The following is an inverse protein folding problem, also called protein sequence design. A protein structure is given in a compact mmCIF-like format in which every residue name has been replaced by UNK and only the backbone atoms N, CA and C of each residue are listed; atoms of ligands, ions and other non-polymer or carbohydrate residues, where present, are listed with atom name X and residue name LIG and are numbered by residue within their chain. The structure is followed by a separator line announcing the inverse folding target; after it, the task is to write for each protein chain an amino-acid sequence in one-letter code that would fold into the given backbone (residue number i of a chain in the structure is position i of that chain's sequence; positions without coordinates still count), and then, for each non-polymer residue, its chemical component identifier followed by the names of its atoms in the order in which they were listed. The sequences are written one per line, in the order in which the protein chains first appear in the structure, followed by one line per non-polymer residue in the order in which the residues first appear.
data_IF_554596113246
#
_entry.id   IF_554596113246
#
_cell.length_a   1.000
_cell.length_b   1.000
_cell.length_c   1.000
_cell.angle_alpha   90.00
_cell.angle_beta   90.00
_cell.angle_gamma   90.00
#
_symmetry.space_group_name_H-M   'P 1'
#
loop_
_entity.id
_entity.type
_entity.pdbx_description
1 polymer ?
#
# COMPACT_ATOMS: atom_id res chain seq x y z
N UNK A 1 -33.21 -18.61 56.52
CA UNK A 1 -34.98 -19.11 55.80
C UNK A 1 -35.68 -18.03 55.90
N UNK A 2 -36.75 -18.17 55.02
CA UNK A 2 -37.29 -19.57 54.14
C UNK A 2 -37.00 -18.80 52.71
N UNK A 3 -37.55 -19.81 51.98
CA UNK A 3 -37.33 -19.64 50.26
C UNK A 3 -38.88 -19.71 50.35
N UNK A 4 -39.55 -19.34 49.13
CA UNK A 4 -41.31 -19.68 48.79
C UNK A 4 -40.93 -20.90 47.69
N UNK A 5 -41.76 -21.39 47.73
CA UNK A 5 -41.89 -22.96 46.85
C UNK A 5 -42.80 -23.02 46.08
N UNK A 6 -42.20 -23.49 45.01
CA UNK A 6 -43.25 -23.18 43.20
C UNK A 6 -44.77 -23.48 43.66
N UNK A 7 -45.20 -23.59 42.21
CA UNK A 7 -46.34 -24.00 41.94
C UNK A 7 -46.19 -24.73 40.57
N UNK A 8 -47.30 -25.75 40.57
CA UNK A 8 -47.00 -27.01 39.74
C UNK A 8 -48.39 -27.44 38.83
N UNK A 9 -48.80 -27.13 37.47
CA UNK A 9 -49.60 -27.27 37.01
C UNK A 9 -49.15 -28.07 35.90
N UNK A 10 -50.27 -29.39 35.87
CA UNK A 10 -49.80 -30.22 34.70
C UNK A 10 -51.24 -30.53 34.07
N UNK A 11 -51.51 -30.66 32.80
CA UNK A 11 -52.80 -31.02 31.75
C UNK A 11 -52.18 -31.84 31.31
N UNK A 12 -52.92 -33.42 30.74
CA UNK A 12 -52.50 -34.03 30.20
C UNK A 12 -53.35 -34.33 28.30
N UNK A 13 -52.29 -34.44 27.30
CA UNK A 13 -53.25 -35.24 26.43
C UNK A 13 -54.38 -34.46 25.88
N UNK A 14 -53.95 -34.34 24.12
CA UNK A 14 -54.56 -35.54 23.24
C UNK A 14 -53.91 -35.98 22.19
N UNK A 15 -53.92 -37.20 21.65
CA UNK A 15 -53.57 -37.68 20.87
C UNK A 15 -53.71 -37.72 19.28
N UNK A 16 -53.50 -37.21 17.86
CA UNK A 16 -54.08 -37.98 16.86
C UNK A 16 -52.96 -38.13 15.90
N UNK A 17 -53.00 -39.25 15.68
CA UNK A 17 -51.97 -39.61 14.25
C UNK A 17 -52.74 -39.86 13.30
N UNK A 18 -51.87 -39.26 12.03
CA UNK A 18 -51.93 -39.96 11.00
C UNK A 18 -50.34 -40.05 9.66
N UNK A 19 -50.18 -41.62 9.48
CA UNK A 19 -49.18 -41.45 8.62
C UNK A 19 -49.69 -41.74 7.25
N UNK A 20 -49.06 -40.94 6.05
CA UNK A 20 -48.51 -42.34 5.07
C UNK A 20 -47.50 -42.25 4.27
N UNK A 21 -46.91 -42.98 4.17
CA UNK A 21 -46.25 -44.36 2.32
C UNK A 21 -45.12 -43.48 2.39
N UNK A 22 -43.92 -43.73 2.13
CA UNK A 22 -42.84 -43.55 1.33
C UNK A 22 -43.40 -43.90 -0.18
N UNK A 23 -42.11 -43.81 -0.91
CA UNK A 23 -41.91 -44.44 -2.07
C UNK A 23 -40.54 -44.27 -1.86
N UNK A 24 -39.59 -44.99 -2.96
CA UNK A 24 -37.86 -45.12 -2.97
C UNK A 24 -37.46 -45.50 -4.75
N UNK A 25 -36.49 -45.39 -5.19
CA UNK A 25 -35.75 -45.99 -6.23
C UNK A 25 -35.76 -44.43 -7.12
N UNK A 26 -34.12 -44.49 -7.51
CA UNK A 26 -33.24 -44.94 -7.78
C UNK A 26 -32.11 -44.33 -7.99
N UNK A 27 -30.75 -45.01 -7.68
CA UNK A 27 -29.42 -44.45 -8.48
C UNK A 27 -28.87 -45.88 -9.18
N UNK A 28 -28.49 -45.47 -10.57
CA UNK A 28 -27.37 -46.16 -10.44
C UNK A 28 -25.68 -44.93 -11.39
N UNK A 29 -25.16 -44.65 -10.44
CA UNK A 29 -23.82 -44.67 -11.23
C UNK A 29 -23.44 -46.55 -11.36
N UNK A 30 -22.49 -45.79 -13.18
CA UNK A 30 -20.98 -45.46 -12.97
C UNK A 30 -20.44 -44.68 -14.26
N UNK A 31 -18.92 -44.46 -14.44
CA UNK A 31 -17.96 -44.82 -13.78
C UNK A 31 -16.58 -44.07 -14.84
N UNK A 32 -15.37 -43.95 -13.88
CA UNK A 32 -14.32 -44.35 -15.15
C UNK A 32 -13.50 -43.12 -15.57
N UNK A 33 -12.27 -43.31 -15.15
CA UNK A 33 -10.89 -42.78 -16.23
C UNK A 33 -10.25 -41.09 -16.44
N UNK A 34 -9.72 -40.58 -15.91
CA UNK A 34 -8.55 -39.70 -16.09
C UNK A 34 -7.80 -39.96 -17.25
N UNK A 35 -7.73 -39.39 -17.87
CA UNK A 35 -6.37 -39.04 -18.80
C UNK A 35 -5.59 -37.70 -18.76
N UNK A 36 -4.40 -37.70 -18.10
CA UNK A 36 -3.80 -36.14 -18.03
C UNK A 36 -2.48 -36.38 -19.67
N UNK A 37 -3.15 -34.87 -19.81
CA UNK A 37 -2.21 -35.08 -20.77
C UNK A 37 -1.49 -33.52 -20.71
N UNK A 38 -0.33 -32.45 -20.99
CA UNK A 38 0.26 -31.56 -20.33
C UNK A 38 -0.04 -30.51 -21.21
N UNK A 39 -0.26 -29.19 -20.96
CA UNK A 39 0.22 -28.55 -22.40
C UNK A 39 0.56 -27.58 -20.97
N UNK A 40 2.19 -26.92 -21.35
CA UNK A 40 2.70 -25.70 -20.71
C UNK A 40 2.55 -24.63 -21.44
N UNK A 41 1.56 -23.46 -20.89
CA UNK A 41 1.02 -21.96 -21.79
C UNK A 41 2.22 -21.59 -21.46
N UNK A 42 2.72 -20.85 -23.35
CA UNK A 42 3.73 -19.82 -23.31
C UNK A 42 3.34 -18.67 -22.82
N UNK A 43 4.49 -17.69 -21.83
CA UNK A 43 4.37 -16.77 -21.39
C UNK A 43 3.95 -15.07 -22.80
N UNK A 44 2.88 -14.68 -22.19
CA UNK A 44 3.22 -13.06 -23.46
C UNK A 44 3.68 -12.23 -22.61
N UNK A 45 4.55 -11.82 -23.14
CA UNK A 45 4.76 -10.36 -22.70
C UNK A 45 4.02 -9.32 -23.46
N UNK A 46 3.63 -8.50 -22.45
CA UNK A 46 2.36 -7.30 -22.44
C UNK A 46 3.11 -5.82 -22.62
N UNK A 47 3.45 -5.04 -23.60
CA UNK A 47 3.53 -3.64 -23.55
C UNK A 47 2.71 -3.21 -23.22
N UNK A 48 2.95 -2.15 -21.76
CA UNK A 48 2.24 -1.01 -21.36
C UNK A 48 2.10 0.02 -22.02
N UNK A 49 1.47 0.67 -22.94
CA UNK A 49 1.43 2.17 -23.86
C UNK A 49 0.71 2.89 -22.63
N UNK A 50 0.75 3.58 -21.85
CA UNK A 50 0.07 4.65 -21.41
C UNK A 50 -0.18 5.81 -21.68
N UNK A 51 -1.33 6.03 -22.42
CA UNK A 51 -2.09 7.11 -22.75
C UNK A 51 -3.34 7.90 -22.05
N UNK A 52 -1.86 9.11 -22.17
CA UNK A 52 -2.76 9.91 -21.15
C UNK A 52 -3.92 10.49 -21.74
N UNK A 53 -5.03 10.97 -20.58
CA UNK A 53 -6.32 11.39 -20.86
C UNK A 53 -6.67 12.87 -20.70
N UNK A 54 -6.43 13.80 -21.05
CA UNK A 54 -6.91 15.36 -21.13
C UNK A 54 -8.44 15.35 -21.21
N UNK A 55 -8.90 15.75 -19.25
CA UNK A 55 -10.42 15.88 -19.75
C UNK A 55 -10.32 17.37 -20.34
N UNK A 56 -12.12 17.71 -21.46
CA UNK A 56 -12.50 18.57 -21.77
C UNK A 56 -13.93 18.98 -21.20
N UNK A 57 -14.50 20.01 -20.79
CA UNK A 57 -15.66 20.55 -20.11
C UNK A 57 -15.86 21.14 -21.61
N UNK A 58 -17.23 21.30 -21.59
CA UNK A 58 -18.18 21.91 -22.76
C UNK A 58 -19.79 21.45 -23.55
N UNK A 59 -20.56 22.28 -23.32
CA UNK A 59 -21.44 22.14 -23.65
C UNK A 59 -21.85 22.32 -25.05
N UNK A 60 -23.31 22.10 -25.49
CA UNK A 60 -23.36 22.69 -27.05
C UNK A 60 -24.02 21.46 -27.75
N UNK A 61 -25.99 21.91 -27.60
CA UNK A 61 -26.53 21.18 -28.57
C UNK A 61 -27.49 22.15 -29.48
N UNK A 62 -28.39 21.38 -30.32
CA UNK A 62 -28.71 22.09 -31.84
C UNK A 62 -27.91 22.37 -32.75
N UNK A 63 -28.40 22.55 -34.01
CA UNK A 63 -29.72 21.67 -34.72
C UNK A 63 -29.43 21.75 -36.18
N UNK A 64 -30.18 20.84 -37.07
CA UNK A 64 -30.12 21.24 -38.43
C UNK A 64 -30.14 22.08 -39.34
N UNK A 65 -29.16 21.85 -40.08
CA UNK A 65 -29.70 22.23 -42.00
C UNK A 65 -28.44 23.23 -43.06
N UNK A 66 -28.44 22.87 -43.79
CA UNK A 66 -28.19 23.71 -44.49
C UNK A 66 -26.93 23.06 -45.76
N UNK A 67 -27.50 22.54 -46.78
CA UNK A 67 -26.48 22.53 -48.07
C UNK A 67 -26.47 23.70 -48.85
N UNK A 68 -25.19 23.65 -49.13
CA UNK A 68 -23.89 24.81 -49.87
C UNK A 68 -24.16 25.16 -50.84
N UNK A 69 -23.54 26.55 -51.32
CA UNK A 69 -23.68 26.78 -52.72
C UNK A 69 -22.10 27.73 -52.17
N UNK A 70 -20.99 27.49 -53.01
CA UNK A 70 -19.49 28.22 -54.01
C UNK A 70 -20.17 29.81 -54.04
N UNK A 71 -19.26 30.40 -53.34
CA UNK A 71 -19.30 32.05 -54.25
C UNK A 71 -17.43 32.02 -54.22
N UNK A 72 -16.64 32.70 -55.12
CA UNK A 72 -15.40 32.66 -54.64
C UNK A 72 -14.63 34.36 -54.24
N UNK A 73 -13.88 34.34 -53.62
CA UNK A 73 -12.80 35.44 -53.15
C UNK A 73 -13.04 37.00 -52.75
N UNK A 74 -12.36 36.80 -51.54
CA UNK A 74 -11.74 38.24 -51.28
C UNK A 74 -10.69 37.69 -50.10
N UNK A 75 -9.42 38.38 -50.13
CA UNK A 75 -8.14 37.66 -49.35
C UNK A 75 -8.16 38.62 -48.36
N UNK A 76 -8.04 38.26 -46.94
CA UNK A 76 -8.05 38.59 -45.53
C UNK A 76 -6.12 38.70 -45.54
N UNK A 77 -5.46 39.30 -44.49
CA UNK A 77 -4.06 39.25 -44.58
C UNK A 77 -3.85 37.90 -43.83
N UNK A 78 -2.65 37.40 -44.01
CA UNK A 78 -1.73 36.37 -43.41
C UNK A 78 -1.85 37.00 -42.06
N UNK A 79 -2.49 36.55 -41.14
CA UNK A 79 -2.39 36.79 -39.87
C UNK A 79 -1.05 35.66 -39.57
N UNK A 80 0.67 36.35 -39.07
CA UNK A 80 1.41 35.97 -38.52
C UNK A 80 1.30 35.27 -37.19
N UNK A 81 1.83 33.82 -37.29
CA UNK A 81 1.80 33.11 -36.15
C UNK A 81 1.97 33.67 -35.01
N UNK A 82 1.45 34.12 -33.98
CA UNK A 82 1.61 34.77 -32.32
C UNK A 82 2.51 33.58 -31.70
N UNK A 83 3.28 33.91 -32.46
CA UNK A 83 5.07 33.13 -31.20
C UNK A 83 4.92 33.63 -30.02
N UNK A 84 4.58 32.64 -29.33
CA UNK A 84 4.43 32.89 -27.68
C UNK A 84 5.65 32.82 -27.36
N UNK A 85 6.20 33.91 -26.42
CA UNK A 85 7.68 33.50 -26.14
C UNK A 85 8.06 32.64 -25.30
N UNK A 86 8.82 32.54 -26.20
CA UNK A 86 10.17 31.37 -25.63
C UNK A 86 10.68 31.92 -24.10
N UNK A 87 10.36 30.90 -23.31
CA UNK A 87 10.78 30.99 -21.65
C UNK A 87 12.55 30.84 -22.34
N UNK A 88 13.53 31.53 -21.35
CA UNK A 88 14.91 31.76 -22.19
C UNK A 88 15.86 30.63 -21.47
N UNK A 89 15.22 29.54 -20.56
CA UNK A 89 15.66 28.59 -20.04
C UNK A 89 14.44 27.73 -19.64
N UNK A 90 14.41 26.22 -19.51
CA UNK A 90 14.13 25.22 -19.02
C UNK A 90 14.55 24.59 -18.05
N UNK A 91 14.22 23.97 -16.97
CA UNK A 91 15.05 23.06 -16.24
C UNK A 91 13.72 21.77 -16.17
N UNK A 92 14.40 20.46 -15.79
CA UNK A 92 14.33 18.89 -16.35
C UNK A 92 15.19 18.28 -14.83
N UNK A 93 14.40 17.81 -13.97
CA UNK A 93 14.67 16.97 -12.79
C UNK A 93 14.85 15.42 -13.96
N UNK A 94 16.16 15.05 -13.95
CA UNK A 94 16.40 13.51 -14.29
C UNK A 94 16.47 12.18 -13.08
N UNK A 95 16.18 10.98 -12.93
CA UNK A 95 16.40 10.51 -11.49
C UNK A 95 16.68 9.19 -11.95
N UNK A 96 18.05 9.32 -11.33
CA UNK A 96 18.75 7.78 -11.53
C UNK A 96 19.50 6.95 -10.67
N UNK A 97 19.10 7.26 -9.51
CA UNK A 97 18.57 6.15 -8.22
C UNK A 97 16.98 5.48 -8.78
N UNK A 98 17.89 3.79 -7.82
CA UNK A 98 16.53 3.06 -8.34
C UNK A 98 15.25 3.41 -7.19
N UNK A 99 14.48 2.61 -7.41
CA UNK A 99 12.70 2.94 -6.52
C UNK A 99 13.21 3.11 -5.36
N UNK A 100 12.97 4.70 -4.61
CA UNK A 100 13.14 4.61 -2.58
C UNK A 100 12.77 4.03 -2.38
N UNK A 101 13.37 2.36 -1.77
CA UNK A 101 12.30 1.45 -0.71
C UNK A 101 13.20 1.91 0.51
N UNK A 102 12.93 2.07 1.88
CA UNK A 102 13.17 1.84 3.14
C UNK A 102 13.13 0.20 3.91
N UNK A 103 13.88 -0.27 3.83
CA UNK A 103 13.89 -1.66 4.29
C UNK A 103 13.83 -1.66 5.62
N UNK A 104 12.91 -2.59 6.47
CA UNK A 104 12.92 -2.54 7.76
C UNK A 104 11.75 -1.46 8.50
N UNK A 105 11.80 -1.41 9.77
CA UNK A 105 11.02 -0.55 10.45
C UNK A 105 11.94 0.79 10.75
N UNK A 106 11.19 1.91 10.76
CA UNK A 106 11.62 2.88 10.72
C UNK A 106 13.22 2.68 11.48
N UNK A 107 13.11 2.64 12.94
CA UNK A 107 14.33 2.42 13.81
C UNK A 107 15.48 1.56 13.45
N UNK A 108 15.26 0.56 12.34
CA UNK A 108 16.20 -0.02 11.75
C UNK A 108 16.53 0.17 10.20
N UNK A 109 15.70 0.86 9.49
CA UNK A 109 16.06 1.14 8.13
C UNK A 109 17.43 1.97 7.49
N UNK A 110 18.05 1.99 7.21
CA UNK A 110 19.25 2.41 6.98
C UNK A 110 18.87 3.75 6.05
N UNK A 111 18.16 3.30 4.88
CA UNK A 111 17.62 5.18 4.23
C UNK A 111 17.15 4.35 2.91
N UNK A 112 17.13 5.24 2.10
CA UNK A 112 17.21 4.85 0.85
C UNK A 112 18.44 6.00 -0.42
N UNK A 113 18.60 5.56 -1.35
CA UNK A 113 19.55 6.82 -1.73
C UNK A 113 18.95 7.69 -2.68
N UNK A 114 18.52 8.77 -2.40
CA UNK A 114 18.33 9.80 -3.59
C UNK A 114 19.44 10.53 -4.77
N UNK A 115 19.30 9.69 -5.91
CA UNK A 115 20.66 10.97 -6.78
C UNK A 115 19.93 10.71 -8.66
N UNK A 116 20.46 12.04 -9.06
CA UNK A 116 20.05 12.06 -10.36
C UNK A 116 21.08 13.15 -11.14
N UNK A 117 20.22 14.43 -11.96
CA UNK A 117 20.40 15.38 -12.37
C UNK A 117 19.58 16.19 -12.95
N UNK A 118 20.44 17.56 -12.80
CA UNK A 118 19.23 18.83 -13.15
C UNK A 118 19.68 19.27 -13.87
N UNK A 119 18.96 19.05 -15.17
CA UNK A 119 19.12 19.61 -16.58
C UNK A 119 18.78 20.95 -16.84
N UNK A 120 19.66 21.78 -17.27
CA UNK A 120 19.23 23.32 -17.45
C UNK A 120 19.37 23.38 -18.81
N UNK A 121 18.29 23.11 -19.86
CA UNK A 121 18.37 23.60 -21.08
C UNK A 121 18.54 25.61 -21.53
N UNK A 122 19.18 26.04 -21.63
CA UNK A 122 19.33 27.51 -22.23
C UNK A 122 18.87 27.45 -23.93
N UNK A 123 18.14 28.31 -23.73
CA UNK A 123 17.66 28.47 -25.29
C UNK A 123 18.13 29.78 -25.66
N UNK A 124 18.10 30.54 -24.95
CA UNK A 124 18.65 32.08 -25.61
C UNK A 124 20.28 32.08 -25.88
N UNK A 125 20.97 32.97 -26.48
CA UNK A 125 22.25 33.11 -26.51
C UNK A 125 23.05 32.68 -25.09
N UNK A 126 23.11 33.20 -24.22
CA UNK A 126 23.38 33.81 -22.78
C UNK A 126 22.12 33.85 -22.24
N UNK A 127 22.68 33.24 -20.67
CA UNK A 127 21.46 33.83 -19.55
C UNK A 127 22.18 33.98 -18.42
N UNK A 128 22.01 34.58 -17.45
CA UNK A 128 22.99 35.08 -15.82
C UNK A 128 22.03 34.94 -14.88
N UNK A 129 22.33 33.54 -14.44
CA UNK A 129 21.43 33.18 -12.86
C UNK A 129 22.35 34.15 -11.37
N UNK A 130 21.17 34.72 -10.92
CA UNK A 130 21.77 34.65 -9.73
C UNK A 130 21.68 33.62 -8.99
N UNK A 131 20.72 33.07 -8.06
CA UNK A 131 21.01 31.96 -7.61
C UNK A 131 20.13 30.79 -8.16
N UNK A 132 20.77 29.50 -8.01
CA UNK A 132 19.82 28.51 -8.31
C UNK A 132 20.36 27.61 -7.33
N UNK A 133 18.83 26.48 -6.96
CA UNK A 133 18.64 26.14 -5.67
C UNK A 133 17.67 25.02 -6.03
N UNK A 134 18.10 23.94 -5.01
CA UNK A 134 16.94 22.76 -5.09
C UNK A 134 16.42 22.45 -3.83
N UNK A 135 15.36 22.35 -3.42
CA UNK A 135 14.78 22.21 -2.12
C UNK A 135 14.38 20.34 -1.86
N UNK A 136 14.63 19.46 -1.15
CA UNK A 136 13.70 18.26 -1.29
C UNK A 136 12.41 18.75 0.16
N UNK A 137 10.88 18.68 -0.17
CA UNK A 137 10.76 19.00 0.93
C UNK A 137 9.46 17.39 1.12
N UNK A 138 9.31 17.41 2.46
CA UNK A 138 8.74 16.51 2.98
C UNK A 138 7.00 17.49 3.37
N UNK A 139 6.10 17.11 2.57
CA UNK A 139 4.83 17.74 2.64
C UNK A 139 3.71 16.91 3.27
N UNK A 140 3.23 16.91 4.15
CA UNK A 140 2.04 16.62 4.97
C UNK A 140 0.51 17.44 4.86
N UNK A 141 -0.47 16.66 4.61
CA UNK A 141 -1.56 17.36 4.41
C UNK A 141 -3.11 16.79 5.00
N UNK A 142 -3.48 17.23 5.69
CA UNK A 142 -4.98 17.34 6.22
C UNK A 142 -6.02 17.19 5.66
N UNK A 143 -6.60 16.41 5.34
CA UNK A 143 -8.35 16.58 4.46
C UNK A 143 -9.19 17.11 5.60
N UNK A 144 -9.05 16.98 6.66
CA UNK A 144 -9.71 17.40 7.81
C UNK A 144 -9.51 18.74 8.60
N UNK A 145 -8.70 19.70 8.41
CA UNK A 145 -8.03 20.79 9.30
C UNK A 145 -9.09 21.20 10.00
N UNK A 146 -8.28 22.07 11.52
CA UNK A 146 -9.84 22.63 12.29
C UNK A 146 -10.43 23.11 11.66
N UNK A 147 -10.52 24.70 10.85
CA UNK A 147 -11.07 25.03 10.10
C UNK A 147 -10.98 24.80 8.61
N UNK A 148 -12.12 25.06 7.65
CA UNK A 148 -12.07 24.69 6.58
C UNK A 148 -11.15 25.73 5.93
N UNK A 149 -10.74 25.49 4.80
CA UNK A 149 -9.87 25.99 4.08
C UNK A 149 -8.87 27.39 4.62
N UNK A 150 -8.52 26.39 6.09
CA UNK A 150 -7.08 26.95 6.19
C UNK A 150 -6.05 26.93 5.72
N UNK A 151 -4.87 27.39 5.49
CA UNK A 151 -3.49 26.24 4.47
C UNK A 151 -2.73 26.06 5.82
N UNK A 152 -2.66 27.13 6.65
CA UNK A 152 -1.70 26.47 7.89
C UNK A 152 -2.34 25.26 8.99
N UNK A 153 -3.51 24.74 8.56
CA UNK A 153 -4.50 23.70 9.25
C UNK A 153 -4.13 22.76 8.33
N UNK A 154 -4.25 22.95 7.36
CA UNK A 154 -4.26 21.46 6.13
C UNK A 154 -2.81 21.19 5.79
N UNK A 155 -1.96 21.93 5.48
CA UNK A 155 -0.85 21.59 5.07
C UNK A 155 0.62 22.06 5.81
N UNK A 156 0.99 20.80 6.08
CA UNK A 156 2.93 20.67 7.05
C UNK A 156 4.00 21.01 6.24
N UNK A 157 4.80 21.75 5.57
CA UNK A 157 5.58 21.72 4.78
C UNK A 157 6.91 21.40 5.59
N UNK A 158 7.80 20.07 5.46
CA UNK A 158 9.12 19.96 5.96
C UNK A 158 10.17 20.50 5.06
N UNK A 159 11.34 21.23 4.85
CA UNK A 159 12.75 21.03 4.25
C UNK A 159 13.36 20.07 4.85
N UNK A 160 13.81 18.81 3.92
CA UNK A 160 14.52 17.88 4.53
C UNK A 160 15.87 18.27 4.37
N UNK A 161 16.35 18.60 2.87
CA UNK A 161 17.99 18.80 2.54
C UNK A 161 17.59 20.03 1.13
N UNK A 162 18.30 21.12 1.51
CA UNK A 162 18.78 22.20 0.35
C UNK A 162 19.96 22.01 -0.46
N UNK A 163 20.37 21.77 -2.26
CA UNK A 163 21.36 21.57 -2.90
C UNK A 163 21.46 23.16 -3.14
N UNK A 164 22.53 23.87 -2.82
CA UNK A 164 23.09 25.50 -3.71
C UNK A 164 24.16 24.50 -4.35
N UNK A 165 23.52 25.28 -6.33
CA UNK A 165 24.29 25.00 -7.34
C UNK A 165 24.52 25.87 -8.03
N UNK A 166 24.67 27.00 -7.13
CA UNK A 166 25.83 28.40 -7.23
C UNK A 166 25.96 29.06 -5.91
N UNK A 167 27.32 29.35 -5.77
CA UNK A 167 28.34 30.62 -4.74
C UNK A 167 28.06 32.01 -5.28
N UNK A 168 28.12 32.20 -6.60
CA UNK A 168 28.18 32.89 -7.00
C UNK A 168 27.37 33.29 -8.42
N UNK A 169 26.68 34.58 -8.96
CA UNK A 169 25.89 34.64 -10.02
C UNK A 169 26.53 34.42 -11.62
N UNK A 170 25.82 33.45 -11.90
CA UNK A 170 26.90 32.43 -12.93
C UNK A 170 26.55 32.88 -14.36
N UNK A 171 27.24 32.97 -15.43
CA UNK A 171 26.43 33.34 -16.73
C UNK A 171 26.50 31.86 -17.74
N UNK A 172 25.48 31.48 -18.54
CA UNK A 172 25.31 30.46 -19.28
C UNK A 172 25.33 30.78 -20.71
N UNK A 173 25.61 29.52 -21.59
CA UNK A 173 25.34 29.99 -22.62
C UNK A 173 24.24 29.00 -23.36
N UNK A 174 24.06 29.38 -24.43
CA UNK A 174 22.46 28.32 -25.06
C UNK A 174 23.42 26.86 -25.15
N UNK A 175 22.14 25.55 -24.43
CA UNK A 175 22.90 24.83 -24.66
C UNK A 175 22.33 23.33 -23.40
N UNK A 176 22.77 22.78 -22.99
CA UNK A 176 22.44 21.77 -21.75
C UNK A 176 23.24 22.03 -21.20
N UNK A 177 22.85 21.83 -19.79
CA UNK A 177 24.21 22.18 -18.49
C UNK A 177 23.54 21.16 -17.76
N UNK A 178 24.43 20.48 -16.84
CA UNK A 178 23.91 19.60 -15.98
C UNK A 178 24.59 19.78 -14.35
N UNK A 179 23.79 19.37 -13.54
CA UNK A 179 24.03 19.70 -12.01
C UNK A 179 23.49 17.91 -11.32
N UNK A 180 24.30 17.14 -10.75
CA UNK A 180 24.45 16.11 -10.30
C UNK A 180 24.18 16.39 -8.91
N UNK A 181 23.23 15.94 -8.05
CA UNK A 181 22.11 15.85 -6.69
C UNK A 181 22.41 14.33 -6.43
N UNK A 182 22.83 14.68 -4.93
CA UNK A 182 22.30 12.97 -4.32
C UNK A 182 22.18 13.23 -3.12
N UNK A 183 21.34 12.35 -2.01
CA UNK A 183 21.33 12.95 -0.70
C UNK A 183 20.53 11.53 -0.06
N UNK A 184 21.22 10.90 0.78
CA UNK A 184 20.40 9.72 1.46
C UNK A 184 19.16 10.13 2.19
N UNK A 185 18.12 9.56 1.90
CA UNK A 185 17.07 9.59 2.95
C UNK A 185 17.08 9.00 3.99
N UNK A 186 17.11 9.75 5.49
CA UNK A 186 16.81 8.83 6.46
C UNK A 186 15.66 7.76 6.90
N UNK A 187 15.88 6.58 7.26
CA UNK A 187 15.34 5.58 7.10
C UNK A 187 13.87 5.30 8.10
N UNK A 188 14.08 6.50 8.70
CA UNK A 188 13.22 6.79 10.26
C UNK A 188 11.73 7.66 9.27
N UNK A 189 11.59 8.26 7.87
CA UNK A 189 11.04 8.80 7.23
C UNK A 189 9.90 8.03 7.21
N UNK A 190 8.40 8.25 7.23
CA UNK A 190 7.32 7.67 6.96
C UNK A 190 7.04 7.51 5.45
N UNK A 191 6.26 6.55 4.61
CA UNK A 191 6.29 5.89 3.35
C UNK A 191 5.31 7.18 2.75
N UNK A 192 5.35 7.25 1.82
CA UNK A 192 4.82 8.07 0.70
C UNK A 192 2.71 7.44 0.72
N UNK A 193 2.07 7.98 1.64
CA UNK A 193 0.79 7.66 1.44
C UNK A 193 -0.40 8.74 1.45
N UNK A 194 -1.38 7.86 0.88
CA UNK A 194 -2.54 9.11 0.08
C UNK A 194 -3.97 8.96 0.74
N UNK A 195 -3.93 8.91 1.90
CA UNK A 195 -5.07 8.11 2.95
C UNK A 195 -6.51 9.23 2.69
N UNK A 196 -7.57 8.35 3.24
CA UNK A 196 -8.98 9.46 3.37
C UNK A 196 -8.74 10.44 4.38
N UNK A 197 -8.00 10.60 5.32
CA UNK A 197 -7.76 11.23 6.19
C UNK A 197 -6.36 12.69 6.00
N UNK A 198 -5.45 11.91 5.26
CA UNK A 198 -4.52 12.78 4.97
C UNK A 198 -3.19 12.06 3.70
N UNK A 199 -2.32 12.67 3.32
CA UNK A 199 -1.31 11.99 2.72
C UNK A 199 -0.05 12.84 3.28
N UNK A 200 1.03 11.96 2.65
CA UNK A 200 2.58 12.24 3.04
C UNK A 200 2.72 12.23 1.41
N UNK A 201 3.98 13.03 1.04
CA UNK A 201 4.07 13.42 -0.63
C UNK A 201 5.44 14.00 0.34
N UNK A 202 6.28 13.43 -0.53
CA UNK A 202 7.95 14.15 -0.84
C UNK A 202 8.17 14.42 -2.04
N UNK A 203 8.26 15.72 -2.47
CA UNK A 203 8.79 16.56 -3.73
C UNK A 203 10.14 17.53 -3.63
N UNK A 204 11.17 17.08 -4.55
CA UNK A 204 12.31 17.68 -5.23
C UNK A 204 11.78 19.40 -6.07
N UNK A 205 11.73 20.78 -5.50
CA UNK A 205 11.46 22.08 -6.12
C UNK A 205 12.68 22.59 -6.25
N UNK A 206 13.08 22.89 -7.59
CA UNK A 206 14.13 23.62 -7.94
C UNK A 206 14.00 24.66 -8.90
N UNK A 207 14.64 26.49 -8.88
CA UNK A 207 14.31 27.24 -8.55
C UNK A 207 15.64 28.68 -8.75
N UNK A 208 15.60 28.83 -10.35
CA UNK A 208 16.68 28.70 -10.49
C UNK A 208 15.94 31.19 -10.92
N UNK A 209 16.47 31.74 -10.50
CA UNK A 209 16.23 33.17 -10.76
C UNK A 209 17.38 33.82 -11.60
N UNK A 210 16.88 34.57 -12.51
CA UNK A 210 17.86 35.36 -13.26
C UNK A 210 17.77 36.85 -13.31
N UNK A 211 18.99 37.48 -13.44
CA UNK A 211 18.87 38.44 -13.28
C UNK A 211 18.32 39.98 -14.15
N UNK A 212 17.31 38.99 -14.78
CA UNK A 212 15.72 40.05 -15.39
C UNK A 212 14.62 39.97 -14.36
N UNK A 213 14.69 39.21 -13.23
CA UNK A 213 13.86 38.86 -12.30
C UNK A 213 12.65 37.76 -12.77
N UNK A 214 13.40 36.95 -13.65
CA UNK A 214 12.00 35.12 -14.27
C UNK A 214 13.29 34.74 -13.71
N UNK A 215 11.50 33.79 -12.39
CA UNK A 215 12.14 32.59 -11.89
C UNK A 215 11.74 31.38 -13.06
N UNK A 216 12.29 30.65 -13.04
CA UNK A 216 12.57 29.27 -14.25
C UNK A 216 12.58 28.13 -12.66
N UNK A 217 11.20 27.83 -12.58
CA UNK A 217 10.82 26.53 -11.65
C UNK A 217 10.65 25.70 -11.99
N UNK A 218 10.80 24.14 -11.31
CA UNK A 218 10.72 22.80 -11.42
C UNK A 218 10.36 22.16 -10.52
N UNK A 219 9.09 21.30 -10.45
CA UNK A 219 8.74 20.34 -9.41
C UNK A 219 8.46 19.20 -9.53
N UNK A 220 8.85 17.93 -8.99
CA UNK A 220 9.50 16.81 -9.10
C UNK A 220 8.80 15.90 -7.98
N UNK A 221 7.47 15.12 -8.34
CA UNK A 221 7.04 14.32 -7.27
C UNK A 221 7.97 12.93 -6.74
N UNK A 222 8.45 12.39 -5.45
CA UNK A 222 9.48 10.83 -5.24
C UNK A 222 8.31 10.11 -4.89
N UNK A 223 8.34 8.81 -5.47
CA UNK A 223 7.56 8.02 -4.27
C UNK A 223 8.39 7.02 -3.38
N UNK A 224 8.20 7.80 -1.99
CA UNK A 224 8.98 6.42 -1.36
C UNK A 224 8.46 5.59 -0.07
N UNK A 225 8.83 4.33 -0.82
CA UNK A 225 8.33 2.92 -0.39
C UNK A 225 9.02 2.61 1.19
N UNK A 226 7.78 1.42 1.82
CA UNK A 226 8.08 1.12 2.73
C UNK A 226 7.71 -0.53 2.79
N UNK A 227 9.01 -1.23 2.93
CA UNK A 227 9.15 -2.86 2.84
C UNK A 227 9.46 -3.70 4.35
N UNK A 228 8.54 -4.30 5.25
CA UNK A 228 8.73 -4.69 6.40
C UNK A 228 8.69 -6.48 5.95
N UNK A 229 9.49 -6.94 7.07
CA UNK A 229 9.96 -8.49 7.42
C UNK A 229 8.87 -8.62 8.05
N UNK A 230 8.62 -10.38 7.74
CA UNK A 230 8.01 -10.77 8.89
C UNK A 230 7.61 -12.42 8.47
N UNK A 231 7.37 -12.82 9.31
CA UNK A 231 6.84 -14.70 9.14
C UNK A 231 5.11 -14.64 9.37
N UNK A 232 4.69 -15.98 9.02
CA UNK A 232 3.12 -16.04 9.26
C UNK A 232 3.31 -16.72 11.12
N UNK A 233 2.00 -16.07 10.84
CA UNK A 233 1.09 -16.33 12.82
C UNK A 233 0.31 -17.35 12.87
N UNK A 234 0.35 -18.12 13.85
CA UNK A 234 -0.48 -18.87 14.61
C UNK A 234 -1.47 -18.25 15.69
N UNK A 235 -2.74 -17.99 15.29
CA UNK A 235 -3.49 -17.57 16.39
C UNK A 235 -4.23 -18.61 17.34
N UNK A 236 -5.05 -18.88 18.10
CA UNK A 236 -5.47 -19.93 18.96
C UNK A 236 -6.51 -19.29 19.61
N UNK A 237 -7.85 -19.16 19.21
CA UNK A 237 -9.06 -18.75 19.83
C UNK A 237 -9.67 -19.51 20.91
N UNK A 238 -10.28 -19.63 22.01
CA UNK A 238 -11.24 -20.50 22.60
C UNK A 238 -12.75 -19.64 23.16
N UNK A 239 -13.65 -19.78 22.88
CA UNK A 239 -15.05 -19.57 22.54
C UNK A 239 -15.74 -19.95 23.64
N UNK A 240 -15.69 -19.59 25.02
CA UNK A 240 -16.83 -19.85 26.33
C UNK A 240 -18.12 -19.25 26.13
N UNK A 241 -19.23 -19.68 26.23
CA UNK A 241 -19.37 -21.04 27.26
C UNK A 241 -19.02 -22.30 26.02
N UNK A 242 -19.05 -22.06 25.11
CA UNK A 242 -18.98 -23.56 24.28
C UNK A 242 -17.16 -23.41 24.78
N UNK A 243 -16.93 -25.77 24.11
CA UNK A 243 -15.72 -25.89 23.76
C UNK A 243 -14.54 -25.89 22.63
N UNK A 244 -15.65 -24.59 22.09
CA UNK A 244 -15.07 -24.49 20.60
C UNK A 244 -13.48 -23.59 20.89
N UNK A 245 -12.40 -24.60 20.02
CA UNK A 245 -11.06 -23.74 19.94
C UNK A 245 -11.13 -23.57 18.38
N UNK A 246 -10.41 -22.66 18.01
CA UNK A 246 -10.52 -22.03 16.59
C UNK A 246 -8.70 -21.92 16.81
N UNK A 247 -8.33 -22.42 15.92
CA UNK A 247 -6.71 -22.19 15.17
C UNK A 247 -6.83 -21.33 14.09
N UNK A 248 -5.96 -20.68 13.68
CA UNK A 248 -5.94 -19.30 12.17
C UNK A 248 -4.35 -19.76 11.86
N UNK A 249 -3.63 -20.10 10.79
CA UNK A 249 -2.19 -19.37 10.37
C UNK A 249 -3.11 -18.86 9.29
N UNK A 250 -2.52 -17.22 9.30
CA UNK A 250 -1.97 -16.34 8.78
C UNK A 250 -0.64 -15.56 8.31
N UNK A 251 -0.59 -15.08 6.93
CA UNK A 251 0.71 -14.01 7.28
C UNK A 251 0.71 -12.71 7.76
N UNK A 252 1.61 -12.73 8.34
CA UNK A 252 1.92 -11.56 9.12
C UNK A 252 1.61 -10.01 8.58
N UNK A 253 2.34 -10.41 7.22
CA UNK A 253 1.91 -8.93 6.22
C UNK A 253 1.48 -9.87 4.73
N UNK A 254 0.61 -8.50 4.25
CA UNK A 254 0.13 -8.75 3.08
C UNK A 254 0.58 -7.72 2.63
N UNK A 255 0.07 -7.59 1.07
CA UNK A 255 0.43 -6.77 -0.18
C UNK A 255 -0.75 -5.87 -1.05
N UNK A 256 -0.37 -4.58 -1.19
CA UNK A 256 -1.38 -3.71 -1.89
C UNK A 256 -2.05 -4.62 -2.80
N UNK A 257 -1.54 -5.45 -3.48
CA UNK A 257 -1.42 -6.32 -4.89
C UNK A 257 -1.51 -7.50 -4.76
N UNK A 258 -2.31 -8.51 -4.52
CA UNK A 258 -2.14 -9.70 -4.19
C UNK A 258 -3.59 -10.86 -3.64
N UNK A 259 -2.81 -11.99 -3.14
CA UNK A 259 -4.41 -13.03 -2.44
C UNK A 259 -3.44 -13.53 -1.68
N UNK A 260 -3.58 -13.71 -0.26
CA UNK A 260 -3.21 -14.57 0.59
C UNK A 260 -4.19 -15.75 1.39
N UNK A 261 -3.44 -17.10 1.40
CA UNK A 261 -4.13 -17.84 2.10
C UNK A 261 -4.49 -17.67 3.28
N UNK A 262 -5.81 -17.96 4.18
CA UNK A 262 -6.04 -18.35 5.15
C UNK A 262 -6.41 -19.54 5.90
N UNK A 263 -5.47 -20.35 6.70
CA UNK A 263 -5.67 -21.70 7.04
C UNK A 263 -6.36 -21.82 8.19
N UNK A 264 -7.00 -22.73 8.58
CA UNK A 264 -8.30 -22.51 9.57
C UNK A 264 -8.41 -24.32 10.14
N UNK A 265 -8.44 -24.15 11.18
CA UNK A 265 -8.97 -25.30 12.08
C UNK A 265 -9.43 -25.15 13.48
N UNK A 266 -10.56 -25.72 13.29
CA UNK A 266 -11.80 -25.71 14.56
C UNK A 266 -12.40 -27.18 15.49
N UNK A 267 -11.85 -27.82 16.40
CA UNK A 267 -11.63 -28.66 17.37
C UNK A 267 -12.77 -28.39 18.69
N UNK A 268 -13.05 -29.60 19.34
CA UNK A 268 -14.58 -28.95 20.38
C UNK A 268 -15.71 -28.88 19.77
N UNK A 269 -16.00 -29.81 18.86
CA UNK A 269 -17.29 -29.38 17.86
C UNK A 269 -18.52 -30.42 18.58
N UNK A 270 -18.12 -31.53 19.19
CA UNK A 270 -18.86 -32.19 20.11
C UNK A 270 -18.93 -32.33 21.07
N UNK A 271 -20.02 -32.17 21.62
CA UNK A 271 -20.40 -32.48 23.56
C UNK A 271 -21.35 -33.69 23.35
N UNK A 272 -20.79 -34.90 24.26
CA UNK A 272 -21.18 -36.12 24.50
C UNK A 272 -21.64 -36.34 26.05
N UNK A 273 -21.99 -34.97 26.47
CA UNK A 273 -22.54 -34.94 27.72
C UNK A 273 -23.46 -35.74 28.42
N UNK A 274 -24.51 -36.61 27.23
CA UNK A 274 -26.03 -36.77 27.23
C UNK A 274 -25.89 -38.53 26.88
N UNK A 275 -26.34 -39.06 27.56
CA UNK A 275 -26.47 -40.62 27.03
C UNK A 275 -27.14 -40.51 25.87
N UNK A 276 -27.07 -41.65 24.91
CA UNK A 276 -27.65 -41.63 23.57
C UNK A 276 -27.93 -39.93 22.54
N UNK A 277 -27.84 -39.09 23.41
CA UNK A 277 -27.67 -37.84 22.14
C UNK A 277 -26.25 -37.14 22.14
N UNK A 278 -25.71 -37.09 20.99
CA UNK A 278 -24.50 -36.29 20.44
C UNK A 278 -25.14 -34.91 20.14
N UNK A 279 -24.57 -33.74 20.74
CA UNK A 279 -24.57 -32.67 20.27
C UNK A 279 -23.05 -32.25 19.77
N UNK A 280 -23.46 -31.39 18.41
CA UNK A 280 -22.40 -31.30 17.47
C UNK A 280 -22.20 -29.77 17.07
N UNK A 281 -21.06 -29.01 16.74
CA UNK A 281 -21.65 -27.53 15.77
C UNK A 281 -21.05 -27.85 14.72
N UNK A 282 -21.56 -27.12 13.40
CA UNK A 282 -21.50 -27.49 11.91
C UNK A 282 -21.49 -25.77 11.75
N UNK A 283 -20.74 -25.06 10.91
CA UNK A 283 -20.37 -23.94 10.38
C UNK A 283 -21.25 -23.67 9.46
N UNK A 284 -22.35 -22.99 9.10
CA UNK A 284 -23.02 -22.42 8.10
C UNK A 284 -22.70 -21.71 7.07
N UNK A 285 -21.87 -20.25 7.36
CA UNK A 285 -21.20 -19.57 7.06
C UNK A 285 -19.94 -18.98 7.30
N UNK A 286 -18.96 -18.51 7.01
CA UNK A 286 -17.82 -17.86 7.11
C UNK A 286 -17.84 -16.21 6.40
N UNK A 287 -18.00 -15.33 7.45
CA UNK A 287 -17.51 -14.21 6.62
C UNK A 287 -15.74 -13.59 7.05
N UNK A 288 -15.08 -13.16 6.03
CA UNK A 288 -14.18 -12.33 6.27
C UNK A 288 -13.83 -11.20 5.51
N UNK A 289 -13.43 -9.90 6.72
CA UNK A 289 -13.50 -8.62 6.00
C UNK A 289 -11.53 -7.94 6.36
N UNK A 290 -11.24 -6.86 5.70
CA UNK A 290 -10.03 -6.49 5.84
C UNK A 290 -10.20 -4.87 5.90
N UNK A 291 -10.34 -4.49 7.41
CA UNK A 291 -10.81 -3.23 7.50
C UNK A 291 -9.47 -2.53 7.74
N UNK A 292 -8.89 -1.53 6.85
CA UNK A 292 -8.20 -0.50 7.24
C UNK A 292 -8.74 0.75 7.42
N UNK A 293 -7.81 1.26 9.12
CA UNK A 293 -7.89 1.83 10.20
C UNK A 293 -7.16 3.10 10.16
N UNK A 294 -7.68 4.16 9.70
CA UNK A 294 -6.81 5.82 9.39
C UNK A 294 -7.19 6.37 10.68
N UNK A 295 -5.87 6.81 11.36
CA UNK A 295 -5.88 7.87 12.27
C UNK A 295 -5.09 8.99 11.68
N UNK A 296 -5.48 10.44 12.05
CA UNK A 296 -5.35 11.65 12.03
C UNK A 296 -5.03 12.61 13.06
N UNK A 297 -3.84 13.16 13.46
CA UNK A 297 -3.90 14.84 14.72
C UNK A 297 -4.14 15.74 13.82
N UNK A 298 -4.88 16.21 12.96
CA UNK A 298 -4.91 17.81 12.91
C UNK A 298 -4.38 18.97 13.41
N UNK A 299 -3.22 19.29 13.72
CA UNK A 299 -2.49 20.02 14.19
C UNK A 299 -3.54 21.81 14.00
N UNK A 300 -3.07 22.68 15.01
CA UNK A 300 -3.73 23.91 14.90
C UNK A 300 -2.93 24.87 14.71
N UNK A 301 -2.98 25.45 13.58
CA UNK A 301 -2.18 26.79 13.21
C UNK A 301 -1.98 28.10 14.88
N UNK A 302 -1.51 28.68 14.70
CA UNK A 302 -1.89 29.79 16.05
C UNK A 302 -2.66 30.81 15.87
N UNK A 303 -3.06 30.79 15.02
CA UNK A 303 -4.66 31.52 14.75
C UNK A 303 -5.86 30.91 15.32
N UNK A 304 -5.59 29.10 15.37
CA UNK A 304 -6.64 28.57 15.27
C UNK A 304 -6.59 27.37 17.25
N UNK A 305 -5.47 27.70 17.35
CA UNK A 305 -4.86 27.22 18.59
C UNK A 305 -5.77 26.83 20.02
N UNK A 306 -6.52 28.38 19.63
CA UNK A 306 -7.69 28.43 20.90
C UNK A 306 -9.04 27.33 20.67
N UNK A 307 -9.01 27.51 19.56
CA UNK A 307 -10.27 26.81 19.34
C UNK A 307 -10.35 25.03 19.42
N UNK A 308 -9.06 24.74 20.33
CA UNK A 308 -8.87 23.30 20.52
C UNK A 308 -7.71 23.51 21.59
N UNK A 309 -8.11 24.40 22.77
CA UNK A 309 -7.79 24.47 24.34
C UNK A 309 -6.32 24.64 24.10
N UNK A 310 -5.48 25.32 23.25
CA UNK A 310 -4.13 25.82 23.46
C UNK A 310 -3.15 25.48 22.29
N UNK A 311 -1.62 25.94 22.65
CA UNK A 311 -0.94 25.41 21.72
C UNK A 311 -0.66 24.29 21.46
N UNK A 312 0.11 23.42 20.57
CA UNK A 312 0.41 22.38 20.14
C UNK A 312 -0.50 20.89 20.39
N UNK A 313 -2.23 21.67 20.52
CA UNK A 313 -3.50 20.84 20.55
C UNK A 313 -3.41 20.64 19.06
N UNK A 314 -4.51 19.41 18.91
CA UNK A 314 -5.28 18.91 17.57
C UNK A 314 -6.06 18.56 17.64
N UNK A 315 -7.06 18.08 16.80
CA UNK A 315 -8.49 17.04 16.48
C UNK A 315 -8.13 16.03 16.14
N UNK A 316 -8.12 14.34 16.71
CA UNK A 316 -7.91 13.41 16.45
C UNK A 316 -9.49 13.42 15.51
N UNK A 317 -8.74 12.77 14.25
CA UNK A 317 -9.92 12.01 13.59
C UNK A 317 -9.67 10.68 13.03
N UNK A 318 -10.78 9.91 13.08
CA UNK A 318 -10.26 8.17 12.88
C UNK A 318 -11.09 8.11 11.88
N UNK A 319 -10.54 6.81 10.87
CA UNK A 319 -11.26 6.42 9.70
C UNK A 319 -11.55 5.21 9.39
N UNK A 320 -12.68 4.38 9.55
CA UNK A 320 -12.08 2.55 8.94
C UNK A 320 -12.70 2.41 7.91
N UNK A 321 -12.27 1.76 7.20
CA UNK A 321 -13.07 1.30 5.71
C UNK A 321 -12.67 -0.05 5.29
N UNK A 322 -13.66 -0.47 4.37
CA UNK A 322 -13.37 -2.27 4.19
C UNK A 322 -12.93 -2.08 3.27
N UNK A 323 -11.65 -2.48 3.06
CA UNK A 323 -10.68 -3.10 1.70
C UNK A 323 -11.07 -4.30 0.87
N UNK A 324 -11.18 -5.19 1.40
CA UNK A 324 -11.40 -6.34 1.22
C UNK A 324 -12.75 -7.22 2.01
N UNK A 325 -13.02 -8.27 1.43
CA UNK A 325 -14.26 -9.02 2.57
C UNK A 325 -14.92 -10.00 0.96
N UNK A 326 -15.16 -11.17 2.09
CA UNK A 326 -16.46 -12.08 1.19
C UNK A 326 -16.98 -13.30 2.37
N UNK A 327 -18.16 -13.84 1.71
CA UNK A 327 -18.69 -14.48 1.93
C UNK A 327 -18.90 -16.16 1.51
N UNK A 328 -18.25 -16.68 2.74
CA UNK A 328 -17.83 -18.63 2.40
C UNK A 328 -19.06 -19.32 3.01
N UNK A 329 -19.92 -19.96 2.34
CA UNK A 329 -20.89 -20.94 2.74
C UNK A 329 -20.53 -22.46 2.54
N UNK A 330 -19.49 -23.22 1.87
CA UNK A 330 -18.90 -24.38 1.69
C UNK A 330 -17.21 -24.52 1.52
N UNK A 331 -16.89 -25.45 1.59
CA UNK A 331 -15.53 -25.85 1.13
C UNK A 331 -14.85 -26.03 2.43
N UNK A 332 -15.30 -26.11 3.53
CA UNK A 332 -14.73 -26.34 5.03
C UNK A 332 -15.38 -28.09 4.99
N UNK A 333 -13.66 -29.37 5.16
CA UNK A 333 -13.95 -30.83 5.13
C UNK A 333 -14.22 -30.67 7.34
N UNK A 334 -15.04 -31.74 7.15
CA UNK A 334 -15.97 -32.41 8.43
C UNK A 334 -15.73 -33.65 8.98
N UNK A 335 -14.87 -34.04 10.13
CA UNK A 335 -14.73 -35.37 10.92
C UNK A 335 -15.31 -34.75 12.07
N UNK A 336 -16.18 -36.22 12.45
CA UNK A 336 -16.96 -35.75 13.68
C UNK A 336 -16.94 -37.15 14.00
N UNK A 337 -15.31 -37.98 13.45
CA UNK A 337 -15.69 -39.55 13.96
C UNK A 337 -14.03 -39.38 14.93
N UNK A 338 -13.44 -38.54 15.00
CA UNK A 338 -11.68 -38.24 15.98
C UNK A 338 -12.66 -37.50 16.76
N UNK A 339 -11.63 -37.86 17.66
CA UNK A 339 -12.04 -37.45 19.04
C UNK A 339 -12.65 -35.76 19.56
N UNK A 340 -14.18 -35.28 19.99
CA UNK A 340 -14.48 -34.50 20.11
C UNK A 340 -14.19 -33.01 18.40
N UNK A 341 -14.10 -33.96 17.72
CA UNK A 341 -14.49 -33.16 16.10
C UNK A 341 -13.59 -32.29 15.92
N UNK A 342 -13.38 -32.22 14.52
CA UNK A 342 -12.05 -31.20 13.99
C UNK A 342 -13.22 -31.15 12.31
N UNK A 343 -12.82 -29.42 12.46
CA UNK A 343 -13.45 -29.04 11.11
C UNK A 343 -12.07 -28.02 10.44
N UNK A 344 -11.48 -28.68 9.18
CA UNK A 344 -10.35 -27.92 8.11
C UNK A 344 -10.97 -27.08 7.19
N UNK A 345 -10.27 -25.64 6.85
CA UNK A 345 -10.82 -25.00 5.61
C UNK A 345 -9.44 -24.20 5.17
N UNK A 346 -9.30 -23.28 3.97
CA UNK A 346 -8.52 -23.28 3.70
C UNK A 346 -9.32 -21.98 2.69
N UNK A 347 -9.09 -20.79 2.46
CA UNK A 347 -9.44 -19.93 1.52
C UNK A 347 -8.53 -18.66 1.07
N UNK A 348 -8.45 -18.04 0.17
CA UNK A 348 -7.74 -17.23 -0.28
C UNK A 348 -8.52 -16.12 -0.28
N UNK A 349 -7.82 -15.09 0.90
CA UNK A 349 -8.53 -13.74 1.44
C UNK A 349 -7.23 -12.49 0.18
N UNK A 350 -8.34 -11.50 -0.19
CA UNK A 350 -7.90 -10.73 -1.06
C UNK A 350 -8.19 -9.25 -1.01
N UNK A 351 -7.45 -7.99 -1.38
CA UNK A 351 -7.81 -7.09 -1.56
C UNK A 351 -8.71 -6.41 -2.42
N UNK A 352 -9.57 -5.64 -2.64
CA UNK A 352 -10.99 -5.56 -3.23
C UNK A 352 -10.40 -4.62 -4.21
N UNK A 353 -10.51 -4.98 -5.81
CA UNK A 353 -9.39 -3.83 -7.10
C UNK A 353 -10.47 -2.67 -6.46
N UNK A 354 -9.82 -1.48 -6.91
CA UNK A 354 -10.10 0.08 -7.06
C UNK A 354 -10.39 0.59 -5.82
N UNK A 355 -9.99 -0.37 -4.65
CA UNK A 355 -9.63 0.04 -3.33
C UNK A 355 -8.70 0.74 -2.91
N UNK A 356 -7.27 0.90 -3.38
CA UNK A 356 -6.43 1.70 -3.35
C UNK A 356 -6.57 1.38 -1.67
N UNK A 357 -5.81 0.56 -1.23
CA UNK A 357 -5.10 0.79 0.00
C UNK A 357 -3.83 1.24 0.25
N UNK A 358 -3.64 2.29 1.19
CA UNK A 358 -2.84 2.65 1.57
C UNK A 358 -1.96 1.65 2.86
N UNK A 359 -0.50 1.58 2.52
CA UNK A 359 0.56 0.60 3.77
C UNK A 359 0.21 1.12 4.95
N UNK A 360 0.77 0.45 5.93
CA UNK A 360 0.89 0.91 7.21
C UNK A 360 1.82 1.46 7.23
N UNK A 361 1.15 2.95 7.91
CA UNK A 361 2.46 4.00 8.16
C UNK A 361 2.57 4.49 9.41
N UNK A 362 3.34 4.51 10.05
CA UNK A 362 3.21 5.32 11.68
C UNK A 362 4.06 7.02 11.30
N UNK A 363 3.47 7.83 11.23
CA UNK A 363 3.86 9.41 11.08
C UNK A 363 4.47 9.96 12.21
N UNK A 364 5.45 10.84 12.41
CA UNK A 364 5.69 11.51 13.54
C UNK A 364 4.74 13.09 13.32
N UNK A 365 3.81 12.63 11.89
CA UNK A 365 2.60 13.89 12.00
C UNK A 365 1.60 13.59 13.00
N UNK A 366 1.27 12.33 13.28
CA UNK A 366 0.42 12.02 13.85
C UNK A 366 -0.93 11.01 13.00
N UNK A 367 -0.44 10.96 11.45
CA UNK A 367 -1.04 9.92 10.44
C UNK A 367 -0.72 8.71 10.97
N UNK A 368 -0.85 7.54 11.31
CA UNK A 368 -1.13 6.35 11.36
C UNK A 368 -2.32 5.36 10.65
N UNK A 369 -1.98 5.05 9.34
CA UNK A 369 -2.59 3.39 9.18
C UNK A 369 -2.11 2.34 9.63
N UNK A 370 -3.21 1.63 9.97
CA UNK A 370 -2.92 0.04 10.01
C UNK A 370 -4.01 -0.75 9.42
N UNK A 371 -4.04 -2.09 9.09
CA UNK A 371 -4.91 -3.04 8.65
C UNK A 371 -5.36 -4.44 9.73
N UNK A 372 -6.54 -4.85 9.76
CA UNK A 372 -7.44 -5.71 10.40
C UNK A 372 -7.57 -6.85 9.84
N UNK A 373 -7.44 -7.73 10.03
CA UNK A 373 -8.25 -8.67 9.30
C UNK A 373 -9.27 -9.51 10.19
N UNK A 374 -10.89 -9.49 9.92
CA UNK A 374 -11.69 -9.99 10.91
C UNK A 374 -12.51 -11.42 10.01
N UNK A 375 -12.43 -12.20 10.74
CA UNK A 375 -13.21 -13.01 10.73
C UNK A 375 -14.76 -13.36 11.60
N UNK A 376 -15.52 -13.81 10.76
CA UNK A 376 -16.70 -13.95 11.50
C UNK A 376 -17.57 -15.20 11.20
N UNK A 377 -17.45 -16.54 11.68
CA UNK A 377 -17.51 -17.77 11.66
C UNK A 377 -19.04 -17.79 12.61
N UNK A 378 -20.04 -18.60 11.62
CA UNK A 378 -21.93 -18.73 12.17
C UNK A 378 -21.67 -20.21 12.21
N UNK A 379 -21.47 -20.40 13.02
CA UNK A 379 -21.62 -21.90 13.84
C UNK A 379 -23.59 -22.39 14.19
N UNK A 380 -23.56 -23.77 14.08
CA UNK A 380 -25.38 -23.46 14.34
C UNK A 380 -24.86 -25.10 15.33
N UNK A 381 -25.99 -25.43 16.43
CA UNK A 381 -25.82 -26.73 17.20
C UNK A 381 -26.38 -27.63 16.73
N UNK A 382 -26.28 -28.99 16.54
CA UNK A 382 -26.98 -29.94 15.62
C UNK A 382 -26.74 -31.22 16.80
N UNK A 383 -28.15 -32.12 16.50
CA UNK A 383 -28.19 -32.63 17.80
C UNK A 383 -28.63 -34.18 16.62
N UNK A 384 -27.76 -35.46 16.89
CA UNK A 384 -27.47 -36.54 16.59
C UNK A 384 -28.30 -37.65 17.78
N UNK A 385 -29.36 -38.62 17.05
CA UNK A 385 -29.57 -39.11 18.09
C UNK A 385 -28.99 -40.86 17.83
N UNK A 386 -28.18 -41.88 18.42
CA UNK A 386 -27.86 -42.94 18.18
C UNK A 386 -26.43 -43.30 17.30
N UNK A 387 -25.80 -43.97 16.61
CA UNK A 387 -24.64 -44.06 15.46
C UNK A 387 -24.92 -44.10 14.23
N UNK A 388 -25.81 -43.26 14.02
CA UNK A 388 -25.98 -42.56 12.52
C UNK A 388 -26.06 -40.91 12.29
N UNK A 389 -24.74 -40.74 11.96
CA UNK A 389 -24.51 -39.63 11.87
C UNK A 389 -24.83 -38.66 10.38
N UNK A 390 -25.87 -39.19 9.78
CA UNK A 390 -26.69 -39.02 8.67
C UNK A 390 -27.91 -38.23 9.00
N UNK A 391 -28.15 -38.26 10.46
CA UNK A 391 -29.65 -38.07 10.78
C UNK A 391 -29.81 -36.62 11.57
N UNK A 392 -28.86 -35.59 11.63
CA UNK A 392 -28.64 -34.82 12.22
C UNK A 392 -29.85 -33.62 12.26
N UNK A 393 -30.85 -33.47 13.19
CA UNK A 393 -31.28 -32.17 13.10
C UNK A 393 -30.61 -30.93 14.34
N UNK A 394 -30.93 -29.99 13.68
CA UNK A 394 -30.81 -28.51 13.98
C UNK A 394 -31.55 -28.68 14.86
N UNK A 395 -31.24 -27.72 16.21
CA UNK A 395 -31.52 -27.26 17.71
C UNK A 395 -32.15 -25.91 17.25
N UNK A 396 -31.74 -25.20 16.26
CA UNK A 396 -32.20 -23.42 16.66
C UNK A 396 -31.07 -22.90 17.06
N UNK A 397 -29.87 -23.74 17.93
CA UNK A 397 -29.26 -22.64 18.92
C UNK A 397 -27.87 -22.38 17.60
N UNK A 398 -27.96 -21.21 17.49
CA UNK A 398 -25.99 -20.75 16.81
C UNK A 398 -25.95 -19.67 17.20
N UNK A 399 -24.56 -19.29 16.74
CA UNK A 399 -23.58 -18.50 17.69
C UNK A 399 -22.29 -17.56 16.59
N UNK A 400 -22.18 -16.80 16.60
CA UNK A 400 -21.37 -16.09 15.90
C UNK A 400 -19.98 -15.92 16.53
N UNK A 401 -18.72 -16.69 16.09
CA UNK A 401 -17.17 -16.24 16.63
C UNK A 401 -16.69 -15.56 15.26
N UNK A 402 -16.28 -14.16 16.56
CA UNK A 402 -15.87 -13.52 15.51
C UNK A 402 -14.04 -13.35 15.97
N UNK A 403 -13.21 -13.31 15.51
CA UNK A 403 -11.87 -13.01 15.56
C UNK A 403 -11.51 -11.60 15.12
N UNK A 404 -10.62 -11.03 15.33
CA UNK A 404 -9.96 -10.04 14.72
C UNK A 404 -8.64 -10.52 15.22
N UNK A 405 -7.45 -9.82 13.51
CA UNK A 405 -6.06 -10.34 13.59
C UNK A 405 -5.40 -9.14 13.17
N UNK A 406 -4.34 -7.99 13.57
CA UNK A 406 -3.71 -7.18 13.07
C UNK A 406 -2.68 -7.57 11.55
N UNK A 407 -2.82 -7.25 11.10
CA UNK A 407 -2.27 -7.69 9.66
C UNK A 407 -1.45 -6.36 9.25
N UNK A 408 0.00 -6.13 8.99
CA UNK A 408 0.66 -5.60 8.15
C UNK A 408 0.61 -5.45 6.62
N UNK A 409 0.28 -3.93 6.19
CA UNK A 409 0.06 -3.72 4.48
C UNK A 409 1.43 -3.24 4.63
N UNK A 410 1.98 -3.98 3.74
CA UNK A 410 3.64 -2.80 3.04
C UNK A 410 3.97 -3.35 1.63
N UNK A 411 4.64 -2.56 0.71
CA UNK A 411 5.04 -2.63 -0.23
C UNK A 411 6.11 -3.71 -0.21
N UNK A 412 6.33 -4.30 -1.10
CA UNK A 412 7.04 -5.51 -1.67
C UNK A 412 8.44 -4.88 -2.07
N UNK A 413 9.15 -5.83 -1.25
CA UNK A 413 10.78 -5.50 -1.19
C UNK A 413 11.23 -4.87 -2.37
N UNK A 414 10.79 -5.82 -3.61
CA UNK A 414 11.03 -6.27 -5.12
C UNK A 414 12.94 -6.85 -5.20
N UNK A 415 13.35 -6.12 -5.88
CA UNK A 415 14.59 -7.37 -6.33
C UNK A 415 16.06 -6.14 -5.84
N UNK A 416 15.18 -5.46 -5.33
CA UNK A 416 16.24 -4.52 -4.39
C UNK A 416 16.79 -5.26 -2.79
N UNK A 417 18.41 -4.44 -3.00
CA UNK A 417 18.33 -4.42 -1.96
C UNK A 417 18.76 -3.59 -0.80
N UNK A 418 19.12 -3.18 0.95
CA UNK A 418 19.59 -2.05 1.07
C UNK A 418 20.49 -1.56 1.12
N UNK A 419 20.69 -0.18 0.87
CA UNK A 419 21.95 0.90 0.34
C UNK A 419 23.49 0.06 0.88
N UNK A 420 23.31 -0.10 2.74
CA UNK A 420 24.06 -0.71 3.37
C UNK A 420 24.54 -2.75 2.98
N UNK A 421 23.52 -3.20 1.97
CA UNK A 421 23.79 -4.14 2.38
C UNK A 421 24.79 -4.51 0.48
N UNK A 422 24.30 -3.66 -0.11
CA UNK A 422 24.66 -3.38 -1.75
C UNK A 422 26.38 -3.77 -1.56
N UNK A 423 27.24 -4.83 -1.38
CA UNK A 423 28.07 -4.81 -1.33
C UNK A 423 28.91 -4.86 -3.04
N UNK A 424 29.97 -3.84 -2.97
CA UNK A 424 30.91 -3.34 -4.18
C UNK A 424 31.44 -5.04 -4.80
N UNK A 425 31.23 -5.32 -5.91
CA UNK A 425 32.02 -6.24 -6.98
C UNK A 425 33.22 -6.70 -5.90
N UNK A 426 33.35 -7.70 -6.00
CA UNK A 426 34.90 -8.31 -5.46
C UNK A 426 36.30 -7.97 -6.84
N UNK A 427 37.49 -7.62 -6.72
CA UNK A 427 38.76 -7.24 -7.33
C UNK A 427 38.79 -8.19 -8.44
N UNK A 428 38.15 -9.50 -8.02
CA UNK A 428 38.04 -10.57 -9.07
C UNK A 428 37.29 -10.27 -10.22
N UNK A 429 35.77 -9.69 -10.13
CA UNK A 429 34.92 -10.02 -11.17
C UNK A 429 35.35 -8.76 -11.85
N UNK A 430 36.56 -7.66 -11.67
CA UNK A 430 37.34 -6.13 -12.54
C UNK A 430 37.56 -7.00 -13.11
N UNK A 431 37.25 -7.01 -14.90
CA UNK A 431 38.79 -7.48 -15.89
C UNK A 431 40.13 -6.60 -15.59
N UNK A 432 40.89 -7.19 -16.05
CA UNK A 432 42.42 -6.77 -15.98
C UNK A 432 42.81 -5.44 -15.98
N UNK A 433 43.38 -5.06 -15.03
CA UNK A 433 43.65 -3.23 -15.37
C UNK A 433 44.23 -2.68 -16.48
N UNK A 434 43.60 -1.75 -17.36
CA UNK A 434 44.07 -1.28 -18.05
C UNK A 434 45.90 -1.14 -18.37
N UNK A 435 46.43 -1.38 -19.67
CA UNK A 435 47.35 -2.25 -20.46
C UNK A 435 48.28 -1.23 -19.32
N UNK A 436 49.41 -1.49 -18.38
CA UNK A 436 50.38 -0.61 -17.67
C UNK A 436 50.98 0.08 -18.83
N UNK A 437 51.33 1.65 -18.48
CA UNK A 437 51.80 2.58 -19.60
C UNK A 437 53.00 2.30 -20.09
N UNK A 438 53.31 1.02 -20.90
CA UNK A 438 54.40 0.82 -22.03
C UNK A 438 54.54 1.81 -22.36
N UNK A 439 56.11 2.51 -21.97
CA UNK A 439 56.76 3.59 -22.26
C UNK A 439 57.20 4.87 -21.41
N UNK A 440 56.07 4.64 -19.97
CA UNK A 440 57.37 5.30 -19.11
C UNK A 440 58.67 4.60 -18.87
N UNK A 441 60.20 5.40 -19.14
CA UNK A 441 60.98 4.23 -18.63
C UNK A 441 61.08 5.17 -17.03
N UNK A 442 61.29 4.15 -16.31
CA UNK A 442 61.75 4.67 -14.96
C UNK A 442 62.50 5.88 -14.50
N UNK A 443 61.91 6.58 -14.34
CA UNK A 443 62.75 7.91 -14.13
C UNK A 443 63.87 7.15 -12.92
N UNK A 444 64.88 7.32 -13.43
CA UNK A 444 66.18 7.67 -13.41
C UNK A 444 67.19 8.46 -12.98
N UNK A 445 66.51 9.39 -12.07
CA UNK A 445 66.97 10.71 -11.34
C UNK A 445 67.19 11.19 -9.94
N UNK A 446 67.87 11.47 -9.33
CA UNK A 446 67.09 11.71 -7.86
C UNK A 446 66.11 12.36 -7.65
N UNK A 447 65.49 12.20 -6.84
CA UNK A 447 64.73 12.66 -5.89
C UNK A 447 64.61 13.76 -5.50
N UNK A 448 64.43 14.96 -5.92
CA UNK A 448 65.04 16.45 -5.43
C UNK A 448 64.34 16.34 -3.70
N UNK A 449 65.52 16.25 -2.78
CA UNK A 449 65.39 16.50 -1.27
C UNK A 449 64.40 17.16 -0.68
N UNK A 450 63.38 16.63 0.29
CA UNK A 450 62.39 17.37 0.58
C UNK A 450 62.38 18.83 0.94
N UNK A 451 63.86 19.95 0.74
CA UNK A 451 63.74 21.09 1.70
C UNK A 451 63.04 22.12 0.46
N UNK A 452 62.27 21.65 -0.56
CA UNK A 452 61.56 22.33 -1.60
C UNK A 452 60.30 22.45 -0.78
N UNK A 453 59.39 22.00 -0.08
CA UNK A 453 57.44 21.86 0.45
C UNK A 453 57.47 22.74 1.53
N UNK A 454 58.96 23.02 2.69
CA UNK A 454 58.80 23.93 3.44
C UNK A 454 58.41 25.62 3.18
N UNK A 455 58.53 25.96 1.55
CA UNK A 455 57.70 27.26 1.47
C UNK A 455 57.35 27.62 0.60
N UNK A 456 55.78 26.76 0.96
CA UNK A 456 54.08 26.83 0.82
C UNK A 456 53.56 27.11 2.23
N UNK A 457 54.06 27.16 2.86
CA UNK A 457 53.28 27.83 4.38
C UNK A 457 53.71 28.63 4.97
N UNK A 458 53.29 29.83 4.28
CA UNK A 458 53.04 31.29 4.75
C UNK A 458 52.29 31.81 4.46
#
# INVERSE_FOLDING_TARGET
MPMPTGFRASIKSTKTSKAIKANAHDSPHPSERRNSTERKPSVPVMEFFSKEKRRSIGFGGIGLGGKGSNTPGKGSPKSSPNLAPTKPAKLVVDMESPPLVFYGNPSQSTGALLSGQLLLTVTDPEIKLETFQMVLVARVINKRPITRDCPDCQAKVTELFTWEFLSEPTQYKAGMHTFPFSYLLPGHLPATSHGELGHIDYILEANAVSTMSDSITVSRALTVQRALPGHDKTSIRLFPPTNLNVRVLIPSIIHPIGEFSVQMSMTGLIDNSLMNIQKRWRIRRMNWKLEENSKIISPACLKHANKVGGEGKGILHENTRLIGGDEIKEGWKTDYDTQGGEITFEFMASIKQNSHPVCDVDSPTGLTVNHNLVLEIIVMEEQTSGQNTKGAMPTGLGRVLRMQFKTTLTERAGMGISWDEETPPMYEDVPSSPPAYAGIEDFVGDLPADEALEHMQS
#
